data_IF_909406927595
#
_entry.id   IF_909406927595
#
_cell.length_a   1.000
_cell.length_b   1.000
_cell.length_c   1.000
_cell.angle_alpha   90.00
_cell.angle_beta   90.00
_cell.angle_gamma   90.00
#
_symmetry.space_group_name_H-M   'P 1'
#
loop_
_entity.id
_entity.type
_entity.pdbx_description
1 polymer ?
#
# COMPACT_ATOMS: atom_id res chain seq x y z
N UNK A 1 1.61 -3.08 19.79
CA UNK A 1 2.13 -3.60 18.27
C UNK A 1 0.67 -3.08 17.77
N UNK A 2 0.84 -2.23 16.79
CA UNK A 2 0.04 -1.85 16.01
C UNK A 2 -0.53 -2.90 14.49
N UNK A 3 -1.38 -3.83 14.75
CA UNK A 3 -1.91 -4.34 13.51
C UNK A 3 -3.35 -4.01 12.26
N UNK A 4 -2.33 -4.17 11.29
CA UNK A 4 -3.04 -3.05 9.91
C UNK A 4 -4.39 -4.02 9.16
N UNK A 5 -5.63 -4.00 8.87
CA UNK A 5 -6.24 -4.85 8.28
C UNK A 5 -6.08 -4.47 6.80
N UNK A 6 -6.51 -5.26 5.67
CA UNK A 6 -6.14 -5.31 4.09
C UNK A 6 -6.81 -3.63 3.77
N UNK A 7 -7.94 -3.43 4.12
CA UNK A 7 -8.70 -2.19 3.94
C UNK A 7 -7.75 -0.88 4.71
N UNK A 8 -6.45 -0.89 5.36
CA UNK A 8 -6.30 -0.08 5.74
C UNK A 8 -4.85 0.33 4.84
N UNK A 9 -4.54 -0.72 3.92
CA UNK A 9 -3.11 -0.61 2.96
C UNK A 9 -3.98 -0.57 1.40
N UNK A 10 -5.19 -0.46 1.40
CA UNK A 10 -6.04 -0.04 -0.06
C UNK A 10 -5.89 1.43 -0.28
N UNK A 11 -5.11 1.43 -1.49
CA UNK A 11 -4.94 2.64 -1.77
C UNK A 11 -3.53 3.27 -1.55
N UNK A 12 -2.86 2.53 -0.47
CA UNK A 12 -1.03 2.82 -0.15
C UNK A 12 -0.16 2.63 -1.24
N UNK A 13 -0.24 3.59 -1.77
CA UNK A 13 1.57 3.26 -2.63
C UNK A 13 2.40 3.30 -1.83
N UNK A 14 3.60 2.87 -2.38
CA UNK A 14 5.08 3.18 -1.57
C UNK A 14 5.47 4.75 -1.23
N UNK A 15 4.50 5.60 -2.27
CA UNK A 15 4.90 7.22 -1.93
C UNK A 15 3.91 8.00 -1.14
N UNK A 16 2.76 7.48 -0.72
CA UNK A 16 2.15 8.07 -0.20
C UNK A 16 1.93 8.30 1.41
N UNK A 17 2.02 9.19 1.89
CA UNK A 17 2.10 10.21 3.22
C UNK A 17 1.80 8.95 4.02
N UNK A 18 0.54 7.87 4.48
CA UNK A 18 0.45 6.63 4.93
C UNK A 18 1.36 5.75 5.59
N UNK A 19 1.87 5.87 4.45
CA UNK A 19 3.24 5.44 4.69
C UNK A 19 4.09 5.73 5.12
N UNK A 20 4.84 6.82 4.98
CA UNK A 20 5.81 7.91 4.92
C UNK A 20 5.62 7.66 6.69
N UNK A 21 4.58 7.77 7.61
CA UNK A 21 3.34 7.64 8.91
C UNK A 21 3.94 6.71 9.39
N UNK A 22 3.66 5.50 8.72
CA UNK A 22 3.83 3.95 9.12
C UNK A 22 5.43 3.76 9.28
N UNK A 23 6.32 4.31 8.13
CA UNK A 23 8.06 3.99 8.09
C UNK A 23 8.24 4.74 9.25
N UNK A 24 8.15 5.92 9.19
CA UNK A 24 8.25 6.94 10.91
C UNK A 24 8.24 5.93 11.98
N UNK A 25 6.96 5.43 12.47
CA UNK A 25 6.46 4.49 13.33
C UNK A 25 7.59 3.59 13.85
N UNK A 26 7.72 2.92 12.62
CA UNK A 26 8.77 2.14 12.59
C UNK A 26 9.60 2.10 12.77
N UNK A 27 10.68 3.19 12.43
CA UNK A 27 11.99 3.70 12.83
C UNK A 27 12.07 4.47 13.92
N UNK A 28 10.87 5.14 14.53
CA UNK A 28 10.83 5.27 15.88
C UNK A 28 11.48 4.01 16.66
N UNK A 29 10.74 3.09 17.06
CA UNK A 29 11.27 1.61 17.52
C UNK A 29 9.90 1.78 18.97
N UNK A 30 9.41 2.64 18.42
CA UNK A 30 8.18 2.82 20.07
C UNK A 30 7.15 1.94 19.85
N UNK A 31 6.87 1.65 18.92
CA UNK A 31 5.61 0.60 18.23
C UNK A 31 6.17 -0.15 17.18
N UNK A 32 5.90 -1.47 17.25
CA UNK A 32 5.81 -2.31 15.94
C UNK A 32 4.85 -1.76 15.24
N UNK A 33 4.42 -1.96 13.66
CA UNK A 33 3.25 -1.93 12.75
C UNK A 33 3.75 -2.95 11.93
N UNK A 34 2.35 -3.77 12.22
CA UNK A 34 2.50 -5.10 11.39
C UNK A 34 1.16 -5.66 10.94
N UNK A 35 1.30 -6.37 9.93
CA UNK A 35 0.09 -7.16 9.25
C UNK A 35 -0.29 -8.70 9.07
N UNK A 36 -1.22 -9.50 9.31
CA UNK A 36 -1.36 -10.83 9.56
C UNK A 36 -1.00 -11.21 8.13
N UNK A 37 -0.24 -12.48 7.71
CA UNK A 37 -0.20 -12.61 6.98
C UNK A 37 -0.81 -12.51 5.47
N UNK A 38 -2.30 -13.10 6.26
CA UNK A 38 -3.53 -13.97 5.24
C UNK A 38 -3.78 -11.87 4.49
N UNK A 39 -3.20 -10.85 5.00
CA UNK A 39 -3.76 -9.27 4.72
C UNK A 39 -2.71 -9.21 3.22
N UNK A 40 -1.21 -9.63 3.50
CA UNK A 40 -0.17 -9.73 2.66
C UNK A 40 -0.72 -10.53 1.53
N UNK A 41 -0.91 -11.84 1.50
CA UNK A 41 -1.77 -12.00 0.54
C UNK A 41 -2.65 -12.05 -0.37
N UNK A 42 -3.68 -10.84 0.54
CA UNK A 42 -4.51 -10.69 -0.01
C UNK A 42 -3.93 -9.30 -1.18
N UNK A 43 -3.23 -8.76 -0.44
CA UNK A 43 -2.97 -7.31 -1.25
C UNK A 43 -1.99 -7.95 -2.18
N UNK A 44 -1.37 -8.48 -2.14
CA UNK A 44 -0.33 -9.07 -3.29
C UNK A 44 -1.22 -10.15 -4.71
N UNK A 45 -2.47 -11.03 -4.25
CA UNK A 45 -2.98 -11.20 -5.07
C UNK A 45 -4.00 -10.11 -5.90
N UNK A 46 -4.50 -9.17 -5.11
CA UNK A 46 -5.34 -8.15 -5.77
C UNK A 46 -4.32 -7.41 -6.70
N UNK A 47 -3.20 -7.12 -6.24
CA UNK A 47 -2.56 -6.62 -7.21
C UNK A 47 -1.37 -7.29 -8.94
N UNK A 48 -1.62 -8.96 -8.55
CA UNK A 48 -1.54 -9.62 -9.55
C UNK A 48 -3.04 -9.56 -10.92
N UNK A 49 -4.05 -9.67 -10.13
CA UNK A 49 -5.18 -9.95 -10.56
C UNK A 49 -5.07 -8.64 -11.98
N UNK A 50 -5.27 -7.62 -10.94
CA UNK A 50 -5.02 -6.25 -11.91
C UNK A 50 -4.10 -6.16 -13.10
N UNK A 51 -2.94 -6.91 -12.71
CA UNK A 51 -2.12 -6.99 -13.56
C UNK A 51 -2.33 -7.82 -15.08
N UNK A 52 -2.84 -9.07 -14.75
CA UNK A 52 -2.88 -9.48 -15.04
C UNK A 52 -4.24 -9.48 -16.31
N UNK A 53 -5.69 -8.29 -15.49
CA UNK A 53 -6.42 -7.90 -16.60
C UNK A 53 -5.85 -6.81 -17.52
N UNK A 54 -4.38 -6.49 -17.33
CA UNK A 54 -3.95 -4.79 -18.12
C UNK A 54 -3.10 -6.34 -19.30
N UNK A 55 -2.58 -7.34 -18.75
CA UNK A 55 -2.23 -7.74 -19.11
C UNK A 55 -2.60 -8.29 -20.49
N UNK A 56 -3.81 -9.20 -20.13
CA UNK A 56 -4.48 -9.89 -21.31
C UNK A 56 -5.49 -8.73 -22.46
N UNK A 57 -5.78 -7.52 -22.04
CA UNK A 57 -5.97 -6.78 -22.64
C UNK A 57 -5.11 -6.17 -23.23
N UNK A 58 -4.01 -5.79 -23.27
CA UNK A 58 -2.49 -6.38 -24.21
C UNK A 58 -2.65 -6.84 -25.16
N UNK A 59 -2.55 -8.43 -24.93
CA UNK A 59 -2.38 -9.39 -25.58
C UNK A 59 -3.34 -9.24 -26.46
N UNK A 60 -4.50 -9.21 -26.29
CA UNK A 60 -5.80 -9.55 -27.57
C UNK A 60 -5.34 -8.14 -28.43
N UNK A 61 -5.28 -7.04 -27.87
CA UNK A 61 -5.07 -5.76 -28.70
C UNK A 61 -3.69 -5.90 -29.60
N UNK A 62 -2.35 -6.89 -29.55
CA UNK A 62 -1.34 -7.06 -30.17
C UNK A 62 -1.75 -7.81 -30.91
N UNK A 63 -2.85 -8.49 -30.69
CA UNK A 63 -3.32 -10.07 -31.52
C UNK A 63 -4.14 -9.24 -32.42
N UNK A 64 -4.79 -8.64 -31.87
CA UNK A 64 -5.90 -7.50 -33.16
C UNK A 64 -5.35 -7.06 -34.47
N UNK A 65 -3.95 -5.99 -33.89
CA UNK A 65 -3.83 -5.60 -34.48
C UNK A 65 -2.59 -6.50 -35.48
N UNK A 66 -1.89 -7.51 -34.84
CA UNK A 66 -1.60 -8.12 -36.19
C UNK A 66 -2.57 -8.47 -37.23
N UNK A 67 -3.74 -9.00 -37.23
CA UNK A 67 -4.35 -9.42 -38.29
C UNK A 67 -4.91 -8.51 -38.94
N UNK A 68 -4.90 -6.97 -38.53
CA UNK A 68 -5.24 -5.97 -39.50
C UNK A 68 -4.26 -5.59 -40.22
N UNK A 69 -3.02 -6.02 -39.95
CA UNK A 69 -1.65 -4.98 -40.38
C UNK A 69 -0.90 -6.19 -41.72
N UNK A 70 -0.68 -5.72 -42.53
CA UNK A 70 -0.48 -6.04 -43.87
C UNK A 70 1.11 -6.73 -43.65
N UNK A 71 1.99 -5.83 -42.73
CA UNK A 71 3.32 -6.18 -42.76
C UNK A 71 3.96 -6.96 -40.95
N UNK A 72 4.92 -7.08 -41.15
CA UNK A 72 5.41 -7.87 -39.93
C UNK A 72 5.18 -7.01 -38.56
N UNK A 73 4.68 -7.31 -37.37
CA UNK A 73 4.52 -6.54 -36.09
C UNK A 73 5.57 -7.50 -35.03
N UNK A 74 6.79 -6.66 -34.54
CA UNK A 74 8.13 -7.52 -34.17
C UNK A 74 7.07 -7.56 -32.34
N UNK A 75 6.62 -6.46 -31.99
CA UNK A 75 6.07 -6.61 -30.09
C UNK A 75 5.73 -7.69 -30.06
N UNK A 76 6.42 -8.19 -29.07
CA UNK A 76 5.70 -9.75 -28.51
C UNK A 76 6.13 -9.34 -26.76
N UNK A 77 5.02 -9.66 -26.15
CA UNK A 77 4.62 -9.62 -25.10
C UNK A 77 5.80 -10.37 -24.04
N UNK A 78 6.08 -10.47 -22.99
CA UNK A 78 7.15 -11.19 -22.37
C UNK A 78 5.91 -11.87 -21.72
N UNK A 79 6.20 -13.55 -21.57
CA UNK A 79 5.64 -14.77 -20.83
C UNK A 79 4.80 -14.04 -19.42
N UNK A 80 3.47 -13.89 -19.10
CA UNK A 80 2.94 -13.88 -17.97
C UNK A 80 3.23 -14.88 -16.80
N UNK A 81 4.24 -13.69 -16.03
CA UNK A 81 4.46 -14.77 -14.79
C UNK A 81 3.89 -14.08 -13.30
N UNK A 82 2.64 -15.04 -13.10
CA UNK A 82 2.01 -13.79 -11.82
C UNK A 82 2.46 -14.24 -10.40
N UNK A 83 2.95 -15.11 -10.23
CA UNK A 83 3.78 -15.56 -9.14
C UNK A 83 5.46 -14.32 -8.97
N UNK A 84 6.11 -13.79 -10.02
CA UNK A 84 6.79 -12.77 -9.97
C UNK A 84 6.14 -10.95 -9.59
N UNK A 85 5.06 -11.38 -10.20
CA UNK A 85 4.18 -10.17 -9.65
C UNK A 85 3.25 -9.77 -8.00
N UNK A 86 3.06 -10.95 -7.63
CA UNK A 86 3.06 -11.49 -6.39
C UNK A 86 4.17 -11.00 -5.47
N UNK A 87 4.91 -11.71 -5.68
CA UNK A 87 6.19 -11.69 -4.91
C UNK A 87 7.26 -9.68 -4.92
N UNK A 88 7.12 -9.51 -5.84
CA UNK A 88 7.07 -7.93 -5.91
C UNK A 88 6.24 -7.24 -4.94
N UNK A 89 5.44 -7.42 -5.07
CA UNK A 89 4.35 -6.85 -3.93
C UNK A 89 4.06 -7.03 -2.79
N UNK A 90 4.78 -8.08 -2.29
CA UNK A 90 5.33 -8.85 -0.95
C UNK A 90 6.45 -8.48 -0.66
N UNK A 91 7.08 -8.43 -1.38
CA UNK A 91 8.37 -7.65 -0.93
C UNK A 91 8.69 -6.52 -0.57
N UNK A 92 7.54 -5.50 -1.67
CA UNK A 92 7.25 -3.91 -1.77
C UNK A 92 6.46 -3.63 -0.12
N UNK A 93 5.99 -4.26 0.24
CA UNK A 93 4.81 -4.19 1.04
C UNK A 93 5.62 -4.87 2.69
N UNK A 94 6.54 -5.43 2.53
CA UNK A 94 7.01 -6.47 4.06
C UNK A 94 8.44 -5.27 4.16
N UNK A 95 8.80 -4.35 3.23
CA UNK A 95 9.91 -3.87 3.39
C UNK A 95 9.32 -2.54 4.49
N UNK A 96 7.68 -2.34 4.73
CA UNK A 96 7.35 -1.12 5.66
C UNK A 96 6.74 -1.79 6.67
N UNK A 97 5.93 -3.12 6.87
CA UNK A 97 5.35 -3.48 7.59
C UNK A 97 6.23 -4.76 8.43
N UNK A 98 5.90 -5.18 9.36
CA UNK A 98 5.95 -6.77 10.30
C UNK A 98 4.70 -7.81 9.19
N UNK A 99 5.59 -8.51 9.08
CA UNK A 99 4.15 -10.01 8.71
C UNK A 99 3.80 -11.11 9.84
N UNK A 100 2.99 -10.94 10.82
CA UNK A 100 2.68 -11.76 11.51
C UNK A 100 2.08 -13.10 10.76
N UNK A 101 2.94 -14.39 11.00
CA UNK A 101 2.55 -15.50 10.42
C UNK A 101 1.30 -16.00 11.22
N UNK A 102 0.11 -16.39 10.59
CA UNK A 102 -0.77 -17.03 10.96
C UNK A 102 -0.27 -18.39 12.04
N UNK A 103 -1.09 -18.91 13.04
CA UNK A 103 -1.13 -20.50 13.42
C UNK A 103 -1.50 -21.13 12.80
N UNK A 104 -1.51 -22.59 12.62
CA UNK A 104 -2.44 -24.00 11.95
C UNK A 104 -3.48 -23.69 12.19
N UNK A 105 -3.67 -23.50 13.86
CA UNK A 105 -5.06 -23.53 14.22
C UNK A 105 -5.74 -21.89 13.51
N UNK A 106 -5.08 -20.93 13.45
CA UNK A 106 -5.85 -19.64 13.26
C UNK A 106 -6.36 -20.00 11.76
N UNK A 107 -5.77 -20.49 11.34
CA UNK A 107 -6.23 -20.88 9.66
C UNK A 107 -7.59 -22.04 9.47
N UNK A 108 -6.90 -22.98 10.39
CA UNK A 108 -8.50 -23.99 10.43
C UNK A 108 -9.67 -23.88 11.07
N UNK A 109 -9.41 -22.40 12.00
CA UNK A 109 -10.75 -22.01 12.94
C UNK A 109 -11.30 -21.25 11.53
N UNK A 110 -10.30 -20.44 11.24
CA UNK A 110 -11.05 -19.73 10.10
C UNK A 110 -11.72 -20.25 8.86
N UNK A 111 -11.50 -21.69 8.52
CA UNK A 111 -12.29 -22.48 7.91
C UNK A 111 -13.44 -22.95 8.58
N UNK A 112 -13.34 -23.38 9.50
CA UNK A 112 -14.45 -23.84 10.64
C UNK A 112 -15.67 -22.94 10.57
N UNK A 113 -15.29 -21.79 11.01
CA UNK A 113 -15.96 -20.19 11.00
C UNK A 113 -16.78 -20.04 9.76
N UNK A 114 -15.91 -19.93 8.61
CA UNK A 114 -16.98 -19.62 7.65
C UNK A 114 -17.73 -21.24 7.07
N UNK A 115 -17.71 -22.23 7.25
CA UNK A 115 -18.29 -23.19 6.68
C UNK A 115 -19.38 -23.09 7.69
N UNK A 116 -19.29 -22.44 8.87
CA UNK A 116 -20.57 -22.48 10.40
C UNK A 116 -20.76 -20.77 9.93
N UNK A 117 -20.79 -20.26 9.32
CA UNK A 117 -21.08 -18.56 9.37
C UNK A 117 -21.13 -17.92 10.70
N UNK A 118 -19.71 -18.25 11.34
CA UNK A 118 -19.49 -17.91 12.59
C UNK A 118 -18.69 -16.30 12.50
N UNK A 119 -18.85 -15.40 13.21
CA UNK A 119 -18.57 -14.23 12.99
C UNK A 119 -17.00 -14.44 13.02
N UNK A 120 -15.90 -13.98 12.18
CA UNK A 120 -16.57 -12.29 11.51
C UNK A 120 -17.49 -12.81 9.79
N UNK A 121 -17.44 -14.13 9.79
CA UNK A 121 -18.03 -15.06 8.42
C UNK A 121 -19.22 -14.59 8.33
N UNK A 122 -19.34 -14.73 7.31
CA UNK A 122 -21.39 -14.71 7.07
C UNK A 122 -21.61 -14.98 5.55
N UNK A 123 -23.14 -15.16 5.37
CA UNK A 123 -23.75 -15.35 4.26
C UNK A 123 -23.80 -13.99 3.18
N UNK A 124 -23.25 -14.21 2.00
CA UNK A 124 -23.55 -12.70 0.84
C UNK A 124 -24.29 -13.42 -0.28
N UNK A 125 -25.27 -12.37 -0.49
CA UNK A 125 -26.20 -12.92 -1.86
C UNK A 125 -25.22 -11.88 -2.71
N UNK A 126 -25.74 -13.06 -3.82
CA UNK A 126 -24.37 -12.97 -5.28
C UNK A 126 -25.36 -13.09 -6.27
N UNK A 127 -25.41 -12.25 -7.05
CA UNK A 127 -26.12 -11.63 -8.19
C UNK A 127 -25.84 -13.11 -9.14
N UNK A 128 -27.10 -14.22 -9.88
CA UNK A 128 -27.39 -15.12 -10.53
C UNK A 128 -26.68 -16.27 -9.84
N UNK A 129 -26.72 -16.36 -8.65
CA UNK A 129 -26.64 -17.56 -7.55
C UNK A 129 -27.93 -17.67 -6.65
N UNK A 130 -28.42 -18.89 -7.09
CA UNK A 130 -29.63 -19.05 -6.28
C UNK A 130 -29.27 -19.11 -4.40
N UNK A 131 -28.31 -19.55 -4.01
CA UNK A 131 -28.31 -20.19 -2.65
C UNK A 131 -27.06 -18.48 -2.22
N UNK A 132 -27.35 -17.91 -1.19
CA UNK A 132 -25.94 -17.16 -0.11
C UNK A 132 -25.25 -17.92 -0.16
N UNK A 133 -23.87 -17.22 -0.81
CA UNK A 133 -22.48 -17.71 -0.62
C UNK A 133 -22.00 -17.54 1.23
N UNK A 134 -21.30 -18.46 1.42
CA UNK A 134 -20.37 -18.05 2.52
C UNK A 134 -19.11 -17.71 2.51
N UNK A 135 -19.19 -16.51 3.00
CA UNK A 135 -17.48 -15.75 3.08
C UNK A 135 -17.14 -15.66 4.35
N UNK A 136 -15.98 -14.73 4.38
CA UNK A 136 -15.25 -14.19 5.60
C UNK A 136 -14.20 -14.84 6.46
N UNK A 137 -13.92 -16.31 5.78
CA UNK A 137 -12.46 -16.73 6.05
C UNK A 137 -11.09 -15.97 6.37
N UNK A 138 -10.92 -15.37 5.16
CA UNK A 138 -10.06 -14.22 5.34
C UNK A 138 -9.97 -13.55 6.60
N UNK A 139 -11.17 -13.25 6.60
CA UNK A 139 -11.30 -11.79 7.78
C UNK A 139 -11.35 -12.22 8.76
N UNK A 140 -12.29 -13.71 9.44
CA UNK A 140 -11.89 -14.52 10.17
C UNK A 140 -9.68 -15.14 11.04
N UNK A 141 -8.98 -15.45 9.85
CA UNK A 141 -7.57 -15.84 9.57
C UNK A 141 -7.28 -14.33 10.04
N UNK A 142 -7.30 -13.61 9.89
CA UNK A 142 -7.00 -11.61 10.10
C UNK A 142 -7.05 -11.61 11.75
N UNK A 143 -8.58 -11.33 12.00
CA UNK A 143 -8.92 -11.37 13.59
C UNK A 143 -8.42 -12.32 14.20
N UNK A 144 -8.27 -13.72 14.13
CA UNK A 144 -7.29 -14.84 14.57
C UNK A 144 -6.35 -14.38 15.13
N UNK A 145 -5.37 -14.01 13.59
CA UNK A 145 -3.89 -13.79 14.16
C UNK A 145 -3.96 -12.51 14.71
N UNK A 146 -4.63 -11.64 14.96
CA UNK A 146 -4.34 -10.68 15.88
C UNK A 146 -4.38 -10.61 17.57
N UNK A 147 -5.85 -11.40 18.05
CA UNK A 147 -6.02 -12.33 18.85
C UNK A 147 -4.73 -12.97 19.38
N UNK A 148 -4.35 -14.26 18.64
CA UNK A 148 -3.46 -15.04 18.97
C UNK A 148 -2.12 -14.32 19.83
N UNK A 149 -1.53 -12.80 18.87
CA UNK A 149 -0.44 -12.21 19.04
C UNK A 149 -0.58 -11.32 20.24
N UNK A 150 -1.86 -10.98 20.57
CA UNK A 150 -2.00 -10.01 21.83
C UNK A 150 -1.67 -11.50 22.72
N UNK A 151 -2.41 -12.59 22.79
CA UNK A 151 -2.51 -13.66 24.23
C UNK A 151 -0.57 -13.99 24.07
N UNK A 152 -0.21 -13.84 22.99
CA UNK A 152 1.56 -14.29 22.95
C UNK A 152 2.10 -13.30 24.03
N UNK A 153 1.72 -12.07 23.70
CA UNK A 153 2.37 -10.60 24.42
C UNK A 153 1.62 -10.16 25.09
N UNK A 154 1.56 -10.90 26.67
CA UNK A 154 0.77 -10.07 27.34
C UNK A 154 1.34 -8.79 27.85
N UNK A 155 2.26 -8.18 27.90
CA UNK A 155 2.65 -7.07 28.78
C UNK A 155 2.87 -6.04 27.60
N UNK A 156 1.89 -6.54 25.97
CA UNK A 156 1.76 -5.79 24.89
C UNK A 156 0.10 -5.21 24.72
N UNK A 157 0.20 -4.00 24.30
CA UNK A 157 -1.37 -3.03 23.57
C UNK A 157 -1.31 -3.59 22.12
N UNK A 158 -2.53 -4.01 21.72
CA UNK A 158 -2.72 -4.55 20.64
C UNK A 158 -3.52 -3.61 20.31
N UNK A 159 -3.45 -2.55 19.34
CA UNK A 159 -4.34 -2.11 18.49
C UNK A 159 -4.53 -2.49 16.56
N UNK A 160 -5.50 -3.22 17.04
CA UNK A 160 -6.49 -3.81 15.49
C UNK A 160 -6.79 -2.56 14.93
N UNK A 161 -6.58 -1.94 13.42
CA UNK A 161 -7.04 -1.26 12.76
C UNK A 161 -7.66 -1.52 11.64
N UNK A 162 -9.12 -1.28 11.57
CA UNK A 162 -9.38 -1.85 10.35
C UNK A 162 -10.96 -0.72 10.12
N UNK A 163 -11.00 -0.31 9.08
CA UNK A 163 -12.76 0.43 8.61
C UNK A 163 -13.38 -0.41 8.11
N UNK A 164 -13.63 -2.15 8.30
CA UNK A 164 -14.56 -2.62 7.67
C UNK A 164 -15.74 -3.31 9.06
N UNK A 165 -16.18 -2.28 9.43
CA UNK A 165 -17.61 -2.13 10.52
C UNK A 165 -18.44 -3.20 10.31
N UNK A 166 -18.37 -4.00 9.31
CA UNK A 166 -19.44 -4.95 8.77
C UNK A 166 -19.02 -6.23 9.50
N UNK A 167 -17.83 -5.92 9.26
CA UNK A 167 -17.26 -7.65 9.49
C UNK A 167 -16.29 -7.50 11.60
N UNK A 168 -15.87 -6.38 11.49
CA UNK A 168 -15.25 -6.42 12.51
C UNK A 168 -16.16 -5.76 13.78
N UNK A 169 -17.01 -5.01 13.39
CA UNK A 169 -17.39 -3.58 13.63
C UNK A 169 -16.59 -2.62 14.51
N UNK A 170 -17.13 -1.37 15.40
CA UNK A 170 -16.21 -0.16 15.48
C UNK A 170 -15.26 -0.46 16.81
N UNK A 171 -15.49 -2.07 17.30
CA UNK A 171 -14.93 -2.00 18.73
C UNK A 171 -15.06 -2.02 20.11
N UNK A 172 -16.76 -1.12 19.63
CA UNK A 172 -17.53 -0.76 20.62
C UNK A 172 -18.28 -2.17 21.97
N UNK A 173 -18.42 -3.56 20.56
CA UNK A 173 -19.12 -5.07 20.79
C UNK A 173 -18.66 -5.75 19.72
N UNK A 174 -18.58 -7.17 20.23
CA UNK A 174 -18.50 -7.93 19.44
C UNK A 174 -19.54 -8.74 19.21
N UNK A 175 -19.74 -9.86 18.16
CA UNK A 175 -20.56 -11.12 18.36
C UNK A 175 -19.72 -12.38 18.08
N UNK A 176 -20.35 -13.18 19.04
CA UNK A 176 -20.04 -14.18 19.30
C UNK A 176 -19.43 -14.87 17.83
N UNK A 177 -18.29 -15.67 17.71
CA UNK A 177 -17.55 -16.07 18.93
C UNK A 177 -16.20 -14.89 18.96
N UNK A 178 -16.27 -13.87 18.45
CA UNK A 178 -15.49 -12.75 18.40
C UNK A 178 -15.38 -12.08 19.93
N UNK A 179 -16.34 -11.83 20.68
CA UNK A 179 -16.08 -11.49 22.17
C UNK A 179 -15.67 -12.76 23.39
N UNK A 180 -16.22 -14.05 22.68
CA UNK A 180 -15.00 -14.92 23.64
C UNK A 180 -13.61 -14.81 22.76
N UNK A 181 -13.18 -14.64 21.84
CA UNK A 181 -12.13 -14.40 21.66
C UNK A 181 -10.78 -13.66 22.33
N UNK A 182 -11.89 -12.56 22.94
CA UNK A 182 -11.19 -11.50 23.37
C UNK A 182 -11.25 -11.61 25.20
N UNK A 183 -11.71 -12.76 25.54
CA UNK A 183 -11.50 -13.02 27.25
C UNK A 183 -10.14 -12.87 27.81
N UNK A 184 -9.91 -12.13 28.38
CA UNK A 184 -8.73 -11.32 29.04
C UNK A 184 -7.82 -10.28 28.43
N UNK A 185 -8.57 -10.30 27.77
CA UNK A 185 -7.53 -8.80 26.80
C UNK A 185 -8.35 -7.62 26.79
N UNK A 186 -9.42 -8.08 26.95
CA UNK A 186 -10.31 -6.18 26.94
C UNK A 186 -9.93 -5.44 26.71
N UNK A 187 -8.83 -4.97 28.07
CA UNK A 187 -8.02 -3.58 28.04
C UNK A 187 -6.90 -3.35 27.43
N UNK A 188 -6.63 -4.26 26.55
CA UNK A 188 -5.24 -4.48 25.95
C UNK A 188 -5.46 -4.35 24.34
N UNK A 189 -6.86 -5.79 23.87
CA UNK A 189 -6.60 -5.12 22.66
C UNK A 189 -7.76 -4.30 22.21
N UNK A 190 -7.18 -2.56 21.50
CA UNK A 190 -8.24 -1.96 20.99
C UNK A 190 -8.02 -1.91 19.48
N UNK A 191 -9.76 -2.10 19.43
CA UNK A 191 -9.98 -1.68 17.79
C UNK A 191 -10.24 -0.05 17.40
N UNK A 192 -9.80 0.39 16.35
CA UNK A 192 -9.54 1.54 15.36
C UNK A 192 -10.26 1.48 14.32
N UNK A 193 -10.96 2.48 13.90
CA UNK A 193 -11.48 2.46 12.84
C UNK A 193 -11.01 3.06 11.83
N UNK A 194 -9.62 3.95 12.22
CA UNK A 194 -8.48 4.52 11.00
C UNK A 194 -7.43 4.68 11.88
N UNK A 195 -6.29 5.11 11.56
CA UNK A 195 -4.89 5.34 11.88
C UNK A 195 -5.41 6.60 12.88
N UNK A 196 -6.19 7.68 12.73
CA UNK A 196 -6.01 9.28 13.45
C UNK A 196 -5.70 8.85 15.00
N UNK A 197 -6.76 7.34 15.43
CA UNK A 197 -6.41 7.20 16.55
C UNK A 197 -5.21 7.23 17.67
N UNK A 198 -4.72 6.05 16.70
CA UNK A 198 -3.38 5.51 16.91
C UNK A 198 -2.50 6.55 16.63
N UNK A 199 -2.24 7.78 16.31
CA UNK A 199 -1.31 8.48 16.07
C UNK A 199 -1.37 9.40 17.08
N UNK A 200 -2.77 10.18 17.58
CA UNK A 200 -3.07 10.61 18.43
C UNK A 200 -3.21 10.32 19.95
N UNK A 201 -2.89 8.59 20.22
CA UNK A 201 -2.14 7.68 21.16
C UNK A 201 -0.57 7.97 21.50
N UNK A 202 -0.17 8.30 20.45
CA UNK A 202 1.67 7.89 20.29
C UNK A 202 2.14 9.36 20.08
N UNK A 203 1.11 10.55 19.91
CA UNK A 203 1.70 11.44 19.55
C UNK A 203 1.16 12.98 20.54
N UNK A 204 2.13 13.74 20.51
CA UNK A 204 1.07 15.31 20.38
C UNK A 204 1.00 15.95 19.55
N UNK A 205 0.31 16.74 18.79
CA UNK A 205 0.39 17.52 17.78
C UNK A 205 0.90 19.06 18.67
N UNK A 206 2.42 19.05 17.41
CA UNK A 206 3.42 20.23 17.91
C UNK A 206 3.31 21.58 17.28
N UNK A 207 3.83 22.74 17.65
CA UNK A 207 3.71 23.85 16.55
C UNK A 207 4.65 23.18 15.64
N UNK A 208 3.78 23.42 14.58
CA UNK A 208 4.15 23.70 13.18
C UNK A 208 5.87 25.12 12.53
N UNK A 209 6.98 24.48 12.67
CA UNK A 209 7.53 25.99 12.58
C UNK A 209 7.82 25.65 10.61
N UNK A 210 6.61 25.91 9.51
CA UNK A 210 6.51 25.97 8.53
C UNK A 210 8.33 26.72 7.57
N UNK A 211 8.86 27.84 8.62
CA UNK A 211 9.82 28.47 7.76
C UNK A 211 11.05 27.38 8.06
N UNK A 212 11.05 26.78 9.11
CA UNK A 212 12.13 25.29 9.49
C UNK A 212 12.06 24.67 8.88
N UNK A 213 10.49 23.71 8.53
CA UNK A 213 10.34 22.67 7.08
C UNK A 213 10.68 23.20 6.20
N UNK A 214 10.58 24.22 5.54
CA UNK A 214 10.76 24.92 4.21
C UNK A 214 12.33 24.94 3.64
N UNK A 215 12.96 25.39 5.06
CA UNK A 215 14.42 25.68 5.15
C UNK A 215 15.06 24.67 4.61
N UNK A 216 14.98 23.16 5.40
CA UNK A 216 15.43 22.11 5.73
C UNK A 216 15.16 21.26 4.21
N UNK A 217 13.83 21.56 3.81
CA UNK A 217 13.46 21.08 2.50
C UNK A 217 14.01 21.96 1.25
N UNK A 218 14.13 22.84 1.33
CA UNK A 218 15.31 23.83 0.09
C UNK A 218 16.45 23.55 0.42
N UNK A 219 17.38 22.82 1.53
CA UNK A 219 18.53 22.84 1.97
C UNK A 219 19.05 21.87 0.60
N UNK A 220 20.34 22.26 0.39
CA UNK A 220 21.45 21.56 -0.88
C UNK A 220 21.46 19.78 -0.22
N UNK A 221 21.31 19.28 0.83
CA UNK A 221 21.14 18.16 1.14
C UNK A 221 20.45 17.34 0.25
N UNK A 222 19.16 18.05 0.79
CA UNK A 222 17.31 17.86 0.82
C UNK A 222 17.46 17.30 -0.84
N UNK A 223 18.04 18.87 -1.51
CA UNK A 223 17.80 18.16 -3.83
C UNK A 223 18.76 17.56 -3.79
N UNK A 224 20.02 17.59 -3.01
CA UNK A 224 20.96 16.21 -3.55
C UNK A 224 20.35 15.07 -3.23
N UNK A 225 19.66 14.51 -2.00
CA UNK A 225 19.03 13.52 -1.99
C UNK A 225 17.86 13.21 -2.93
N UNK A 226 16.97 13.88 -3.16
CA UNK A 226 16.00 13.89 -4.30
C UNK A 226 16.80 13.60 -5.91
N UNK A 227 17.65 14.61 -5.91
CA UNK A 227 18.77 14.39 -7.21
C UNK A 227 18.90 12.81 -7.29
N UNK A 228 19.94 12.40 -6.58
CA UNK A 228 20.23 11.14 -6.35
C UNK A 228 19.23 9.50 -6.37
N UNK A 229 17.95 9.92 -5.89
CA UNK A 229 16.62 9.10 -6.27
C UNK A 229 16.15 9.12 -7.39
N UNK A 230 16.25 10.69 -8.10
CA UNK A 230 15.23 10.41 -9.46
C UNK A 230 16.72 10.26 -10.40
N UNK A 231 17.74 9.91 -10.00
CA UNK A 231 18.66 9.31 -10.62
C UNK A 231 18.43 8.04 -10.71
N UNK A 232 18.63 7.55 -9.57
CA UNK A 232 18.38 5.63 -9.04
C UNK A 232 16.75 5.50 -10.46
N UNK A 233 15.80 6.35 -9.72
CA UNK A 233 15.00 5.63 -10.36
C UNK A 233 14.47 5.98 -11.66
N UNK A 234 15.31 6.86 -12.55
CA UNK A 234 15.06 7.00 -14.04
C UNK A 234 16.31 7.61 -14.74
N UNK A 235 17.27 6.41 -14.94
CA UNK A 235 18.79 6.66 -15.24
C UNK A 235 18.30 6.67 -16.89
N UNK A 236 18.88 7.26 -17.31
CA UNK A 236 18.20 7.06 -19.10
C UNK A 236 19.60 5.43 -19.34
N UNK A 237 18.54 4.70 -19.98
CA UNK A 237 20.03 3.74 -20.21
C UNK A 237 19.64 4.12 -21.92
N UNK A 238 20.93 4.70 -22.47
CA UNK A 238 21.29 5.34 -23.60
C UNK A 238 21.00 4.27 -24.88
N UNK A 239 21.58 2.77 -24.33
CA UNK A 239 21.40 1.90 -25.40
C UNK A 239 19.85 1.08 -25.55
N UNK A 240 18.83 1.21 -24.58
CA UNK A 240 17.66 0.74 -24.52
C UNK A 240 16.52 1.81 -24.64
N UNK A 241 17.19 3.31 -24.61
CA UNK A 241 16.48 4.51 -24.88
C UNK A 241 14.69 4.28 -25.58
N UNK A 242 15.38 3.86 -27.13
CA UNK A 242 14.23 3.47 -27.88
C UNK A 242 13.42 1.82 -27.79
N UNK A 243 13.38 1.31 -26.49
CA UNK A 243 12.70 0.37 -25.86
C UNK A 243 11.56 0.76 -25.24
N UNK A 244 10.57 0.11 -25.66
CA UNK A 244 9.58 0.96 -25.02
C UNK A 244 9.00 0.45 -23.28
N UNK A 245 9.96 -0.60 -22.91
CA UNK A 245 10.23 -0.56 -21.73
C UNK A 245 10.61 0.22 -20.42
N UNK A 246 11.38 1.25 -21.02
CA UNK A 246 12.28 2.57 -20.46
C UNK A 246 11.61 3.37 -19.49
N UNK A 247 11.49 3.09 -18.23
CA UNK A 247 10.85 3.97 -17.67
C UNK A 247 10.72 5.53 -18.01
N UNK A 248 9.72 5.93 -18.03
CA UNK A 248 9.12 7.47 -18.46
C UNK A 248 8.49 8.01 -17.32
N UNK A 249 8.71 9.32 -17.21
CA UNK A 249 7.94 10.42 -16.35
C UNK A 249 7.34 11.54 -16.89
N UNK A 250 6.06 11.53 -16.77
CA UNK A 250 5.56 12.84 -17.28
C UNK A 250 6.19 14.70 -16.59
N UNK A 251 6.60 15.11 -17.68
CA UNK A 251 7.01 16.40 -17.52
C UNK A 251 6.67 17.59 -18.02
N UNK A 252 6.87 19.00 -17.87
CA UNK A 252 6.96 19.78 -18.78
C UNK A 252 8.07 20.44 -19.20
N UNK A 253 8.22 20.55 -20.55
CA UNK A 253 9.58 21.20 -21.25
C UNK A 253 9.32 22.31 -20.87
N UNK A 254 10.57 23.81 -20.00
CA UNK A 254 10.62 24.95 -20.15
C UNK A 254 11.54 25.33 -21.23
N UNK A 255 10.92 26.19 -22.37
CA UNK A 255 11.38 26.22 -23.75
C UNK A 255 12.78 27.17 -23.18
N UNK A 256 13.75 26.93 -23.82
CA UNK A 256 15.09 27.69 -23.45
C UNK A 256 14.69 29.54 -24.23
N UNK A 257 13.93 29.35 -24.86
CA UNK A 257 13.27 30.79 -25.28
C UNK A 257 12.00 30.39 -25.87
N UNK A 258 11.09 31.00 -24.98
CA UNK A 258 9.66 31.01 -24.99
C UNK A 258 9.24 32.13 -25.97
N UNK A 259 9.42 31.93 -27.03
CA UNK A 259 8.93 33.33 -27.74
C UNK A 259 7.97 34.26 -28.06
N UNK A 260 7.22 33.42 -27.51
CA UNK A 260 5.75 34.84 -27.02
C UNK A 260 5.91 35.25 -25.79
N UNK A 261 7.00 35.30 -24.92
CA UNK A 261 7.40 35.90 -23.76
C UNK A 261 6.70 35.18 -23.13
N UNK A 262 5.97 33.89 -22.87
CA UNK A 262 5.02 33.41 -21.73
C UNK A 262 6.52 32.77 -20.35
N UNK A 263 5.90 33.15 -19.71
CA UNK A 263 6.47 31.92 -17.95
C UNK A 263 5.65 30.93 -17.60
N UNK A 264 4.49 30.35 -18.77
CA UNK A 264 4.10 29.65 -18.45
C UNK A 264 5.09 27.61 -18.80
N UNK A 265 4.69 26.84 -18.30
CA UNK A 265 5.48 25.67 -18.58
C UNK A 265 4.84 25.00 -19.85
N UNK A 266 5.46 24.39 -20.71
CA UNK A 266 5.24 23.83 -22.09
C UNK A 266 4.26 22.89 -21.95
N UNK A 267 4.14 22.22 -23.06
CA UNK A 267 3.23 21.26 -23.37
C UNK A 267 4.10 19.69 -22.28
N UNK A 268 2.64 19.04 -21.60
CA UNK A 268 3.09 18.39 -20.83
C UNK A 268 3.44 17.00 -21.90
N UNK A 269 4.97 15.94 -21.70
CA UNK A 269 5.25 15.79 -22.28
C UNK A 269 6.16 14.59 -21.51
N UNK A 270 6.38 13.10 -22.06
CA UNK A 270 6.88 11.63 -21.43
C UNK A 270 8.56 12.33 -21.44
N UNK A 271 9.47 12.42 -20.21
CA UNK A 271 10.69 11.86 -20.29
C UNK A 271 11.17 10.96 -20.10
N UNK A 272 12.18 10.53 -20.74
CA UNK A 272 12.27 8.78 -20.78
C UNK A 272 13.50 9.07 -19.51
N UNK A 273 14.18 9.61 -19.27
CA UNK A 273 14.96 9.70 -17.89
C UNK A 273 15.63 10.40 -17.93
N UNK A 274 16.66 10.32 -17.07
CA UNK A 274 18.00 11.91 -16.73
C UNK A 274 19.33 10.82 -17.64
N UNK A 275 20.12 12.06 -18.35
CA UNK A 275 21.51 11.13 -18.92
C UNK A 275 22.62 11.68 -17.01
N UNK A 276 22.40 12.55 -16.42
CA UNK A 276 23.16 12.99 -15.81
C UNK A 276 22.02 13.45 -14.36
N UNK A 277 22.61 13.29 -12.86
CA UNK A 277 21.36 13.42 -11.74
C UNK A 277 20.96 14.68 -12.33
N UNK A 278 19.60 14.94 -11.98
CA UNK A 278 19.20 16.44 -12.10
C UNK A 278 19.39 17.52 -11.41
N UNK A 279 19.03 18.67 -11.34
CA UNK A 279 18.88 19.42 -10.78
C UNK A 279 17.60 20.09 -9.77
N UNK A 280 17.71 19.72 -8.88
CA UNK A 280 16.14 19.63 -8.45
C UNK A 280 16.40 20.86 -7.10
N UNK A 281 14.82 21.70 -7.40
CA UNK A 281 14.47 22.87 -6.94
C UNK A 281 13.02 22.56 -6.26
N UNK A 282 12.88 22.70 -4.29
CA UNK A 282 11.66 22.69 -3.83
C UNK A 282 10.45 23.60 -4.70
N UNK A 283 9.46 23.11 -5.23
CA UNK A 283 8.26 23.75 -6.17
C UNK A 283 7.35 24.24 -4.91
N UNK A 284 6.72 23.12 -4.50
CA UNK A 284 5.26 23.33 -3.00
C UNK A 284 5.74 22.40 -2.02
N UNK A 285 5.31 22.95 -0.69
CA UNK A 285 4.93 21.73 0.33
C UNK A 285 3.48 22.36 0.40
N UNK A 286 2.89 20.54 0.57
CA UNK A 286 1.66 20.81 1.11
C UNK A 286 1.37 19.53 2.24
N UNK A 287 0.28 19.75 2.69
CA UNK A 287 -0.05 18.91 3.84
C UNK A 287 1.18 18.43 5.18
N UNK A 288 1.54 19.21 5.35
CA UNK A 288 2.41 20.01 6.39
C UNK A 288 1.51 19.41 7.71
N UNK A 289 2.13 18.57 8.56
CA UNK A 289 1.78 18.62 10.19
C UNK A 289 2.53 17.86 10.97
N UNK A 290 2.86 18.59 12.63
CA UNK A 290 4.03 18.28 12.93
C UNK A 290 3.75 17.63 14.37
N UNK A 291 3.73 16.28 14.46
CA UNK A 291 3.79 15.46 15.77
C UNK A 291 5.34 15.56 16.55
N UNK A 292 5.66 15.48 17.74
CA UNK A 292 6.17 14.91 18.76
C UNK A 292 5.64 14.04 19.09
N UNK A 293 7.07 13.08 19.65
CA UNK A 293 6.45 11.62 20.32
C UNK A 293 6.34 11.79 21.96
N UNK A 294 5.39 11.15 22.50
CA UNK A 294 5.00 11.41 23.93
C UNK A 294 6.33 11.07 24.92
#
# INVERSE_FOLDING_TARGET
MIILDTNMLWGVTPDNASVDLLKTIRASGVQGVAVPWMVMEELAAQRALRHQEKYDAAYEAVKELRKNTPWHISTRLPDYEPEKVRQHWRDALGAIVEVLPPSAWALQEAAFREANVLAPCKRVTVKDVKHPVKTGSRDAAIWLTAVEYARQNPDETVYFVSKNTNDFGDGSSYKAPMSTDLQGLEERFKHYTSLDPVVAQFTQPTELDEAAVLDRLGSPEAAAAISAEAAAKWTLDAVRYWEPSVPRFACSLWPSDNTDGSELPGERMLAPGWLHGPKVHLGLVSDLSAYRNR
#
